data_IF_857378443004
#
_entry.id   IF_857378443004
#
_cell.length_a   1.000
_cell.length_b   1.000
_cell.length_c   1.000
_cell.angle_alpha   90.00
_cell.angle_beta   90.00
_cell.angle_gamma   90.00
#
_symmetry.space_group_name_H-M   'P 1'
#
loop_
_entity.id
_entity.type
_entity.pdbx_description
1 polymer ?
#
# COMPACT_ATOMS: atom_id res chain seq x y z
N UNK A 1 -6.89 27.80 18.07
CA UNK A 1 -6.04 28.60 18.07
C UNK A 1 -4.27 28.09 17.43
N UNK A 2 -4.56 26.87 16.79
CA UNK A 2 -3.57 26.19 16.45
C UNK A 2 -2.63 26.24 14.93
N UNK A 3 -3.48 27.46 14.66
CA UNK A 3 -3.02 27.80 13.03
C UNK A 3 -2.82 29.31 13.58
N UNK A 4 -2.73 30.06 14.62
CA UNK A 4 -2.25 31.32 15.23
C UNK A 4 -2.84 32.56 14.60
N UNK A 5 -4.07 32.24 13.50
CA UNK A 5 -5.33 33.23 12.86
C UNK A 5 -5.85 33.81 14.11
N UNK A 6 -5.78 35.49 13.78
CA UNK A 6 -6.76 36.17 14.89
C UNK A 6 -7.96 36.35 14.28
N UNK A 7 -8.91 36.67 15.26
CA UNK A 7 -10.06 36.67 14.74
C UNK A 7 -11.15 37.78 13.43
N UNK A 8 -11.45 36.80 13.01
CA UNK A 8 -12.00 37.52 11.71
C UNK A 8 -10.87 37.42 10.17
N UNK A 9 -9.76 37.06 10.58
CA UNK A 9 -8.92 36.83 10.05
C UNK A 9 -9.54 35.19 8.33
N UNK A 10 -8.97 35.34 7.46
CA UNK A 10 -9.72 34.57 6.74
C UNK A 10 -8.29 33.84 6.19
N UNK A 11 -8.94 32.08 6.92
CA UNK A 11 -8.39 31.10 6.82
C UNK A 11 -8.24 30.61 5.31
N UNK A 12 -6.91 30.60 4.94
CA UNK A 12 -6.53 29.73 3.24
C UNK A 12 -6.33 28.66 3.26
N UNK A 13 -7.00 27.27 3.06
CA UNK A 13 -6.87 26.42 2.93
C UNK A 13 -5.80 25.75 1.74
N UNK A 14 -4.78 25.39 1.60
CA UNK A 14 -3.65 25.33 0.15
C UNK A 14 -3.32 23.78 0.20
N UNK A 15 -4.54 22.81 -0.39
CA UNK A 15 -3.65 21.38 -0.39
C UNK A 15 -2.63 21.25 -1.76
N UNK A 16 -1.06 20.52 -1.12
CA UNK A 16 -0.04 20.40 -2.22
C UNK A 16 -0.32 19.10 -2.35
N UNK A 17 -0.80 18.40 -3.65
CA UNK A 17 -0.73 17.26 -4.17
C UNK A 17 0.39 17.50 -5.43
N UNK A 18 1.16 15.99 -4.93
CA UNK A 18 2.42 15.76 -5.86
C UNK A 18 2.20 14.47 -6.76
N UNK A 19 1.11 14.16 -7.02
CA UNK A 19 1.08 12.38 -7.73
C UNK A 19 2.23 11.98 -8.92
N UNK A 20 2.48 11.31 -8.68
CA UNK A 20 3.62 10.26 -9.48
C UNK A 20 2.83 9.80 -10.55
N UNK A 21 3.71 9.10 -11.57
CA UNK A 21 2.98 8.57 -12.51
C UNK A 21 2.32 7.51 -12.39
N UNK A 22 3.11 6.54 -11.04
CA UNK A 22 2.46 5.41 -10.77
C UNK A 22 0.88 5.96 -9.91
N UNK A 23 0.59 6.83 -9.20
CA UNK A 23 -0.46 7.13 -8.44
C UNK A 23 -1.76 7.81 -9.41
N UNK A 24 -1.16 8.33 -10.55
CA UNK A 24 -2.11 8.72 -11.61
C UNK A 24 -2.91 7.37 -12.21
N UNK A 25 -2.03 6.60 -12.35
CA UNK A 25 -2.08 5.40 -13.74
C UNK A 25 -3.50 4.61 -12.27
N UNK A 26 -2.71 4.60 -11.07
CA UNK A 26 -3.64 3.59 -10.21
C UNK A 26 -4.58 3.97 -10.04
N UNK A 27 -5.23 5.13 -10.17
CA UNK A 27 -6.73 5.72 -10.14
C UNK A 27 -7.36 5.87 -11.67
N UNK A 28 -6.53 5.65 -12.82
CA UNK A 28 -7.22 4.82 -14.25
C UNK A 28 -7.84 3.61 -14.20
N UNK A 29 -8.34 3.84 -15.16
CA UNK A 29 -8.89 2.44 -15.58
C UNK A 29 -7.92 1.18 -16.21
N UNK A 30 -7.72 0.10 -15.86
CA UNK A 30 -6.59 -0.70 -16.35
C UNK A 30 -6.51 -0.33 -17.68
N UNK A 31 -6.45 -0.38 -18.88
CA UNK A 31 -6.16 0.07 -19.88
C UNK A 31 -6.28 1.38 -20.29
N UNK A 32 -6.41 2.54 -19.91
CA UNK A 32 -6.01 3.85 -19.79
C UNK A 32 -4.44 3.96 -19.26
N UNK A 33 -4.50 2.89 -18.03
CA UNK A 33 -3.16 2.90 -17.07
C UNK A 33 -2.28 2.56 -17.61
N UNK A 34 -2.32 1.18 -18.88
CA UNK A 34 -1.68 0.18 -19.51
C UNK A 34 -1.29 1.36 -20.88
N UNK A 35 -2.14 1.94 -21.07
CA UNK A 35 -1.98 3.02 -22.35
C UNK A 35 -0.72 4.14 -22.25
N UNK A 36 -1.29 4.69 -20.52
CA UNK A 36 -0.17 5.81 -20.38
C UNK A 36 0.93 5.38 -20.02
N UNK A 37 1.31 4.19 -19.29
CA UNK A 37 2.83 3.46 -19.27
C UNK A 37 3.31 2.94 -20.23
N UNK A 38 2.77 2.72 -20.90
CA UNK A 38 3.64 2.31 -22.41
C UNK A 38 3.92 3.56 -23.02
N UNK A 39 3.40 5.13 -23.32
CA UNK A 39 3.45 6.15 -23.51
C UNK A 39 4.38 6.76 -22.55
N UNK A 40 4.47 6.53 -21.56
CA UNK A 40 5.12 7.66 -20.70
C UNK A 40 6.46 6.68 -19.58
N UNK A 41 6.22 5.41 -20.01
CA UNK A 41 7.33 4.73 -19.13
C UNK A 41 8.35 5.34 -18.96
N UNK A 42 9.40 5.64 -20.07
CA UNK A 42 10.83 6.12 -19.95
C UNK A 42 10.82 7.54 -19.45
N UNK A 43 9.41 8.85 -19.58
CA UNK A 43 9.56 9.91 -18.53
C UNK A 43 9.05 9.64 -17.00
N UNK A 44 8.60 8.78 -16.31
CA UNK A 44 8.15 8.73 -15.26
C UNK A 44 8.34 8.99 -14.03
N UNK A 45 9.92 8.95 -14.04
CA UNK A 45 10.84 9.84 -13.14
C UNK A 45 10.82 11.52 -13.20
N UNK A 46 10.48 12.00 -14.01
CA UNK A 46 10.19 13.34 -14.23
C UNK A 46 8.49 14.15 -14.37
N UNK A 47 7.69 12.68 -14.26
CA UNK A 47 6.26 13.41 -14.20
C UNK A 47 6.14 13.43 -12.10
N UNK A 48 6.40 14.57 -11.80
CA UNK A 48 5.71 15.09 -11.24
C UNK A 48 5.38 16.50 -10.67
N UNK A 49 3.65 16.32 -11.17
CA UNK A 49 2.97 17.58 -11.30
C UNK A 49 2.75 17.81 -10.16
N UNK A 50 2.97 19.33 -9.56
CA UNK A 50 2.72 20.02 -8.65
C UNK A 50 1.14 20.21 -8.28
N UNK A 51 0.20 19.99 -7.89
CA UNK A 51 -0.64 20.39 -8.18
C UNK A 51 -1.09 21.42 -6.90
N UNK A 52 -1.18 22.74 -7.34
CA UNK A 52 -1.96 23.32 -5.82
C UNK A 52 -3.42 23.75 -6.03
N UNK A 53 -4.49 23.25 -4.68
CA UNK A 53 -5.64 23.41 -5.05
C UNK A 53 -5.99 24.10 -3.79
N UNK A 54 -6.47 25.16 -4.11
CA UNK A 54 -6.66 26.21 -3.08
C UNK A 54 -8.40 26.00 -2.29
N UNK A 55 -8.74 25.38 -1.69
CA UNK A 55 -10.20 24.55 -1.41
C UNK A 55 -11.20 25.26 -1.24
N UNK A 56 -10.40 26.74 -0.43
CA UNK A 56 -11.62 27.92 -0.15
C UNK A 56 -12.12 28.72 -1.37
N UNK A 57 -12.09 28.47 -2.52
CA UNK A 57 -12.28 28.72 -3.38
C UNK A 57 -13.24 28.03 -4.50
N UNK A 58 -14.22 28.85 -5.17
CA UNK A 58 -15.79 28.02 -5.86
C UNK A 58 -14.81 27.19 -7.03
N UNK A 59 -13.72 27.15 -7.42
CA UNK A 59 -13.08 26.59 -8.47
C UNK A 59 -12.53 25.41 -7.77
N UNK A 60 -11.92 25.70 -6.47
CA UNK A 60 -11.14 24.54 -6.05
C UNK A 60 -12.37 23.53 -5.34
N UNK A 61 -13.63 23.65 -5.10
CA UNK A 61 -14.52 23.34 -4.00
C UNK A 61 -15.29 22.47 -5.35
N UNK A 62 -15.53 22.84 -6.59
CA UNK A 62 -15.99 22.16 -7.57
C UNK A 62 -15.02 21.01 -8.04
N UNK A 63 -13.40 21.10 -7.85
CA UNK A 63 -12.56 20.21 -8.25
C UNK A 63 -12.98 18.69 -7.62
N UNK A 64 -12.90 19.70 -6.13
CA UNK A 64 -13.14 18.26 -5.26
C UNK A 64 -14.72 17.88 -5.41
N UNK A 65 -15.44 18.09 -5.51
CA UNK A 65 -16.86 17.74 -5.90
C UNK A 65 -16.63 16.86 -7.51
N UNK A 66 -15.61 17.14 -8.46
CA UNK A 66 -15.13 16.28 -9.33
C UNK A 66 -15.03 15.23 -9.18
N UNK A 67 -13.99 15.22 -8.20
CA UNK A 67 -12.98 14.50 -7.43
C UNK A 67 -14.01 13.20 -6.48
N UNK A 68 -14.65 13.67 -5.94
CA UNK A 68 -16.15 13.07 -5.03
C UNK A 68 -16.78 12.34 -6.29
N UNK A 69 -17.21 12.69 -7.42
CA UNK A 69 -17.72 12.32 -8.27
C UNK A 69 -17.55 10.56 -9.05
N UNK A 70 -15.98 10.83 -9.19
CA UNK A 70 -14.92 10.08 -9.57
C UNK A 70 -15.46 8.74 -8.85
N UNK A 71 -16.32 8.29 -7.14
CA UNK A 71 -15.98 7.62 -6.54
C UNK A 71 -16.78 6.27 -7.61
N UNK A 72 -17.52 6.25 -7.79
CA UNK A 72 -18.33 4.80 -8.36
C UNK A 72 -16.97 4.34 -9.68
N UNK A 73 -16.03 4.93 -10.50
CA UNK A 73 -15.18 4.38 -10.62
C UNK A 73 -14.10 3.85 -10.06
N UNK A 74 -13.65 3.57 -9.19
CA UNK A 74 -13.19 2.86 -8.11
C UNK A 74 -12.84 1.66 -8.54
N UNK A 75 -14.16 1.07 -8.21
CA UNK A 75 -14.03 -0.41 -8.86
C UNK A 75 -13.50 -0.57 -10.69
N UNK A 76 -13.07 0.13 -11.16
CA UNK A 76 -12.63 0.13 -12.32
C UNK A 76 -11.26 0.06 -12.34
N UNK A 77 -10.63 0.59 -11.40
CA UNK A 77 -9.46 1.15 -11.18
C UNK A 77 -8.31 0.01 -11.20
N UNK A 78 -7.07 -0.12 -12.35
CA UNK A 78 -6.09 -1.00 -11.93
C UNK A 78 -5.53 -1.32 -10.01
N UNK A 79 -5.72 -0.36 -9.18
CA UNK A 79 -5.54 -0.34 -8.04
C UNK A 79 -6.18 -1.01 -7.36
N UNK A 80 -7.48 -0.90 -7.60
CA UNK A 80 -8.81 -1.87 -6.94
C UNK A 80 -8.68 -2.98 -7.56
N UNK A 81 -8.43 -3.37 -8.61
CA UNK A 81 -8.31 -4.60 -9.13
C UNK A 81 -7.43 -5.67 -8.07
N UNK A 82 -6.00 -4.84 -8.30
CA UNK A 82 -4.78 -5.55 -7.67
C UNK A 82 -5.27 -5.93 -5.61
N UNK A 83 -5.77 -4.69 -5.35
CA UNK A 83 -6.22 -5.38 -4.11
C UNK A 83 -7.28 -6.16 -3.89
N UNK A 84 -8.24 -6.12 -4.55
CA UNK A 84 -8.95 -7.64 -4.56
C UNK A 84 -7.99 -8.65 -5.18
N UNK A 85 -7.50 -8.88 -5.83
CA UNK A 85 -6.66 -10.06 -6.27
C UNK A 85 -5.80 -10.49 -4.51
N UNK A 86 -6.05 -9.67 -4.27
CA UNK A 86 -4.59 -10.03 -2.61
C UNK A 86 -5.16 -10.06 -1.93
N UNK A 87 -6.74 -9.95 -1.50
CA UNK A 87 -7.85 -10.12 -0.36
C UNK A 87 -8.29 -11.27 -1.09
N UNK A 88 -8.69 -11.76 -1.91
CA UNK A 88 -9.06 -13.14 -2.85
C UNK A 88 -7.80 -13.86 -2.42
N UNK A 89 -6.72 -13.67 -2.39
CA UNK A 89 -6.28 -14.60 -2.08
C UNK A 89 -5.82 -15.06 -0.75
N UNK A 90 -5.64 -14.09 -0.03
CA UNK A 90 -5.41 -14.34 1.33
C UNK A 90 -6.60 -14.88 2.11
N UNK A 91 -7.97 -14.62 1.09
CA UNK A 91 -9.36 -15.17 1.81
C UNK A 91 -9.40 -16.72 1.63
N UNK A 92 -8.65 -16.78 0.13
CA UNK A 92 -8.62 -18.42 -0.24
C UNK A 92 -7.06 -18.95 0.72
N UNK A 93 -6.58 -18.53 1.03
CA UNK A 93 -5.32 -19.22 1.71
C UNK A 93 -5.98 -19.40 3.52
N UNK A 94 -6.59 -18.69 4.20
CA UNK A 94 -7.40 -18.51 5.25
C UNK A 94 -8.38 -20.03 5.38
N UNK A 95 -9.31 -19.74 4.05
CA UNK A 95 -10.35 -21.35 4.27
C UNK A 95 -9.57 -22.68 3.77
N UNK A 96 -8.53 -22.85 2.78
CA UNK A 96 -7.40 -23.73 3.04
C UNK A 96 -7.20 -24.27 4.29
N UNK A 97 -6.49 -22.98 5.27
CA UNK A 97 -5.56 -23.41 6.07
C UNK A 97 -7.02 -24.15 7.40
N UNK A 98 -7.78 -23.05 7.48
CA UNK A 98 -9.40 -23.55 8.64
C UNK A 98 -9.38 -25.02 8.14
N UNK A 99 -9.83 -25.59 6.84
CA UNK A 99 -9.85 -26.89 6.55
C UNK A 99 -8.85 -28.11 6.97
N UNK A 100 -7.58 -27.61 7.27
CA UNK A 100 -6.79 -28.38 7.79
C UNK A 100 -6.04 -28.57 9.12
N UNK A 101 -6.05 -26.90 9.77
CA UNK A 101 -5.91 -26.52 11.05
C UNK A 101 -6.38 -25.23 11.48
N UNK A 102 -7.64 -25.35 12.35
CA UNK A 102 -7.91 -24.03 12.86
C UNK A 102 -7.04 -23.59 13.52
N UNK A 103 -5.98 -23.69 14.07
CA UNK A 103 -4.85 -22.83 14.04
C UNK A 103 -4.27 -22.34 13.65
N UNK A 104 -3.47 -22.66 12.17
CA UNK A 104 -2.76 -22.37 11.12
C UNK A 104 -4.00 -21.38 10.83
N UNK A 105 -5.22 -21.37 10.35
CA UNK A 105 -5.89 -20.92 9.58
C UNK A 105 -6.21 -19.55 10.76
N UNK A 106 -6.45 -19.36 12.01
CA UNK A 106 -6.16 -18.42 12.94
C UNK A 106 -5.30 -17.46 12.83
N UNK A 107 -3.69 -17.99 12.70
CA UNK A 107 -2.94 -17.41 12.34
C UNK A 107 -2.74 -16.38 10.99
N UNK A 108 -3.32 -17.19 10.08
CA UNK A 108 -3.12 -16.57 8.97
C UNK A 108 -4.36 -15.20 8.58
N UNK A 109 -5.54 -15.65 9.24
CA UNK A 109 -6.38 -14.42 9.25
C UNK A 109 -6.01 -13.18 10.13
N UNK A 110 -5.37 -13.47 11.13
CA UNK A 110 -4.62 -12.26 11.58
C UNK A 110 -3.35 -11.51 10.48
N UNK A 111 -3.01 -12.02 9.81
CA UNK A 111 -1.91 -11.68 8.68
C UNK A 111 -2.20 -10.42 7.98
N UNK A 112 -4.04 -10.32 7.72
CA UNK A 112 -4.63 -9.62 7.57
C UNK A 112 -4.07 -7.93 7.92
N UNK A 113 -3.70 -7.62 8.72
CA UNK A 113 -3.47 -6.60 9.65
C UNK A 113 -2.03 -5.98 9.41
N UNK A 114 -1.42 -6.97 8.33
CA UNK A 114 -0.03 -6.34 7.75
C UNK A 114 -0.38 -5.37 7.02
N UNK A 115 -1.56 -4.69 6.02
CA UNK A 115 -1.84 -4.13 4.87
C UNK A 115 -2.51 -3.08 5.96
N UNK A 116 -1.86 -1.85 5.81
CA UNK A 116 -2.50 -0.93 6.72
C UNK A 116 -1.92 0.45 6.18
N UNK A 117 -2.64 1.79 6.48
CA UNK A 117 -1.62 2.81 6.07
C UNK A 117 -2.17 2.93 4.47
N UNK A 118 -1.42 3.91 3.62
CA UNK A 118 -1.29 4.65 2.46
C UNK A 118 0.04 4.65 1.50
N UNK A 119 -0.07 5.06 0.27
CA UNK A 119 1.25 4.99 -0.52
C UNK A 119 2.31 3.78 0.11
N UNK A 120 3.61 4.60 0.38
CA UNK A 120 4.45 2.99 0.97
C UNK A 120 4.41 1.99 1.69
N UNK A 121 3.59 2.77 2.74
CA UNK A 121 3.39 1.88 3.95
C UNK A 121 2.39 0.53 3.61
N UNK A 122 0.65 1.38 2.88
CA UNK A 122 0.47 0.09 2.32
C UNK A 122 1.28 -0.87 1.02
N UNK A 123 1.71 -0.52 0.49
CA UNK A 123 2.80 -1.00 -0.73
C UNK A 123 3.66 -1.98 0.28
N UNK A 124 4.22 -1.22 1.04
CA UNK A 124 5.35 -2.61 2.38
C UNK A 124 4.83 -3.52 2.78
N UNK A 125 3.24 -3.16 3.31
CA UNK A 125 2.56 -4.08 3.83
C UNK A 125 1.40 -5.50 2.62
N UNK A 126 1.35 -4.89 1.44
CA UNK A 126 1.14 -5.74 0.92
C UNK A 126 2.39 -6.55 0.39
N UNK A 127 3.57 -6.31 0.20
CA UNK A 127 4.45 -7.19 -0.50
C UNK A 127 5.03 -8.17 1.07
N UNK A 128 5.09 -8.02 2.41
CA UNK A 128 5.28 -8.58 3.22
C UNK A 128 4.49 -9.66 3.55
N UNK A 129 2.50 -9.60 3.40
CA UNK A 129 1.80 -10.03 3.34
C UNK A 129 2.25 -11.28 1.80
N UNK A 130 1.95 -10.87 0.67
CA UNK A 130 2.76 -11.88 -0.24
C UNK A 130 3.99 -12.77 -0.13
N UNK A 131 4.92 -12.13 0.48
CA UNK A 131 6.08 -13.23 0.94
C UNK A 131 5.58 -14.36 1.95
N UNK A 132 4.62 -13.96 3.03
CA UNK A 132 3.85 -14.92 3.91
C UNK A 132 3.08 -16.26 3.36
N UNK A 133 2.60 -15.56 2.14
CA UNK A 133 1.39 -16.38 1.76
C UNK A 133 1.84 -17.37 0.80
N UNK A 134 3.25 -16.72 0.45
CA UNK A 134 4.38 -17.71 -1.08
C UNK A 134 5.07 -18.66 -0.04
N UNK A 135 5.51 -18.59 1.34
CA UNK A 135 6.26 -19.47 2.06
C UNK A 135 4.73 -20.06 2.94
N UNK A 136 3.95 -20.20 2.94
CA UNK A 136 2.53 -21.22 3.17
C UNK A 136 2.45 -22.00 2.35
N UNK A 137 2.16 -21.83 1.37
CA UNK A 137 1.86 -22.89 0.11
C UNK A 137 2.26 -24.43 0.29
N UNK A 138 3.04 -24.68 0.55
CA UNK A 138 3.82 -25.81 1.07
C UNK A 138 2.81 -26.49 2.49
N UNK A 139 3.06 -25.63 3.20
CA UNK A 139 2.13 -26.49 4.39
C UNK A 139 0.62 -26.34 3.99
N UNK A 140 -0.13 -25.79 3.48
CA UNK A 140 -1.75 -25.55 2.70
C UNK A 140 -1.85 -27.04 1.65
N UNK A 141 -0.86 -27.37 1.46
CA UNK A 141 -1.01 -29.15 0.77
C UNK A 141 -0.97 -30.34 1.62
N UNK A 142 -0.76 -30.01 2.64
CA UNK A 142 -0.75 -31.25 3.91
C UNK A 142 -1.87 -31.69 4.11
N UNK A 143 -1.63 -33.03 4.42
CA UNK A 143 -3.39 -33.51 4.95
C UNK A 143 -3.94 -33.02 6.26
N UNK A 144 -5.31 -32.96 6.51
CA UNK A 144 -5.43 -32.41 8.03
C UNK A 144 -5.05 -33.27 9.16
N UNK A 145 -4.36 -32.38 10.33
CA UNK A 145 -4.45 -33.04 11.37
C UNK A 145 -2.71 -33.74 11.79
N UNK A 146 -1.84 -32.71 10.01
CA UNK A 146 -0.87 -33.26 9.95
C UNK A 146 0.14 -32.68 11.12
N UNK A 147 1.03 -33.32 12.37
CA UNK A 147 1.74 -32.63 13.50
C UNK A 147 2.61 -31.14 13.16
N UNK A 148 3.06 -31.40 11.75
CA UNK A 148 4.13 -30.33 11.23
C UNK A 148 2.91 -29.10 10.90
N UNK A 149 1.38 -29.09 11.22
CA UNK A 149 0.58 -28.04 10.68
C UNK A 149 0.85 -26.70 12.10
N UNK A 150 1.51 -27.24 13.26
CA UNK A 150 1.27 -26.64 14.49
C UNK A 150 2.79 -25.62 14.33
N UNK A 151 3.82 -26.19 13.83
CA UNK A 151 4.91 -25.59 13.83
C UNK A 151 4.53 -24.40 12.21
N UNK A 152 3.93 -24.94 11.27
CA UNK A 152 3.93 -24.06 10.20
C UNK A 152 2.52 -22.58 10.87
N UNK A 153 1.78 -22.77 11.61
CA UNK A 153 1.24 -21.72 12.60
C UNK A 153 2.04 -21.29 13.45
N UNK A 154 3.04 -21.80 13.92
CA UNK A 154 3.87 -21.13 15.12
C UNK A 154 4.95 -20.18 13.94
N UNK A 155 5.17 -20.78 12.83
CA UNK A 155 6.14 -19.68 11.63
C UNK A 155 5.52 -18.54 11.17
N UNK A 156 4.04 -18.79 10.92
CA UNK A 156 3.50 -17.82 10.43
C UNK A 156 3.43 -16.95 11.65
N UNK A 157 3.23 -17.12 13.16
CA UNK A 157 2.95 -16.21 14.09
C UNK A 157 4.19 -15.20 14.22
N UNK A 158 5.17 -15.92 14.02
CA UNK A 158 6.71 -15.54 14.32
C UNK A 158 6.60 -14.63 12.74
N UNK A 159 7.16 -14.72 12.00
CA UNK A 159 6.97 -14.16 10.87
C UNK A 159 5.92 -12.74 10.58
N UNK A 160 4.64 -13.28 11.21
CA UNK A 160 4.02 -11.54 11.14
C UNK A 160 3.92 -11.11 12.21
N UNK A 161 5.29 -11.10 13.25
CA UNK A 161 5.39 -10.52 14.09
C UNK A 161 6.53 -9.58 13.52
N UNK A 162 7.51 -10.62 13.53
CA UNK A 162 8.86 -10.02 12.43
C UNK A 162 8.34 -8.54 11.17
N UNK A 163 7.32 -8.75 10.86
CA UNK A 163 6.84 -8.08 9.60
C UNK A 163 6.17 -6.53 10.23
N UNK A 164 5.86 -6.73 11.36
CA UNK A 164 4.81 -5.76 12.42
C UNK A 164 5.93 -5.14 12.96
N UNK A 165 7.08 -5.82 13.52
CA UNK A 165 8.20 -4.84 13.91
C UNK A 165 8.91 -4.20 13.14
N UNK A 166 9.42 -4.76 11.89
CA UNK A 166 10.08 -3.97 10.62
C UNK A 166 9.11 -3.98 10.14
N UNK A 167 8.60 -3.21 9.51
CA UNK A 167 7.82 -2.98 8.12
C UNK A 167 8.34 -2.79 7.24
N UNK A 168 9.81 -2.50 6.71
CA UNK A 168 10.69 -2.63 5.49
C UNK A 168 10.70 -3.97 5.26
N UNK A 169 10.20 -5.15 5.96
CA UNK A 169 10.32 -6.48 5.89
C UNK A 169 11.71 -6.97 5.40
N UNK A 170 13.10 -6.82 6.15
CA UNK A 170 14.10 -6.95 6.42
C UNK A 170 14.21 -7.99 7.23
N UNK A 171 13.62 -8.41 8.57
CA UNK A 171 13.58 -9.04 9.55
C UNK A 171 12.62 -9.85 9.08
N UNK A 172 11.68 -9.64 8.04
CA UNK A 172 10.55 -10.75 7.94
C UNK A 172 11.37 -11.71 6.77
N UNK A 173 11.94 -11.12 6.08
CA UNK A 173 12.88 -11.83 4.97
C UNK A 173 13.95 -12.50 5.35
N UNK A 174 15.09 -12.28 6.43
CA UNK A 174 15.66 -13.10 7.45
C UNK A 174 14.69 -14.31 7.81
N UNK A 175 13.48 -14.01 8.32
CA UNK A 175 12.88 -14.90 8.83
C UNK A 175 12.24 -16.21 7.91
N UNK A 176 11.67 -15.54 7.05
CA UNK A 176 11.71 -17.00 5.94
C UNK A 176 13.08 -17.46 5.09
N UNK A 177 14.13 -17.16 5.01
CA UNK A 177 15.16 -17.35 4.35
C UNK A 177 15.32 -16.81 2.82
N UNK A 178 14.48 -15.37 3.03
CA UNK A 178 14.53 -14.54 1.77
C UNK A 178 15.63 -13.76 1.62
N UNK A 179 15.90 -13.03 0.57
CA UNK A 179 16.54 -11.95 0.29
C UNK A 179 16.11 -10.57 0.93
N UNK A 180 16.87 -10.01 1.42
CA UNK A 180 16.11 -8.23 2.10
C UNK A 180 15.95 -7.47 1.05
N UNK A 181 14.69 -6.97 1.05
CA UNK A 181 14.22 -5.81 0.24
C UNK A 181 15.53 -5.02 0.09
N UNK A 182 15.88 -4.31 -1.19
CA UNK A 182 16.75 -3.41 -1.80
C UNK A 182 15.93 -2.15 -1.03
N UNK A 183 16.71 -1.54 -0.12
CA UNK A 183 16.64 -0.10 0.26
C UNK A 183 16.40 0.91 -1.05
N UNK A 184 14.80 1.58 -0.87
CA UNK A 184 15.05 2.54 -1.47
C UNK A 184 15.75 3.62 -1.68
N UNK A 185 16.76 4.07 -2.08
CA UNK A 185 17.71 5.33 -1.91
C UNK A 185 16.25 6.80 -2.16
N UNK A 186 16.51 7.18 -1.37
CA UNK A 186 15.31 8.23 -1.41
C UNK A 186 16.76 9.62 -1.46
N UNK A 187 17.18 10.16 -2.43
CA UNK A 187 18.13 11.34 -2.80
C UNK A 187 17.65 12.30 -1.80
N UNK A 188 18.61 13.12 -0.69
CA UNK A 188 18.08 14.16 0.34
C UNK A 188 18.54 15.04 -0.37
N UNK A 189 17.73 15.85 -1.11
CA UNK A 189 17.53 16.91 -2.05
C UNK A 189 18.31 18.12 -0.66
N UNK A 190 19.14 18.60 -0.52
CA UNK A 190 19.71 19.64 0.21
C UNK A 190 19.21 20.97 -0.50
N UNK A 191 17.77 22.03 -0.05
CA UNK A 191 17.51 23.12 -0.93
C UNK A 191 18.72 24.56 -0.18
N UNK A 192 19.75 24.61 -0.34
CA UNK A 192 20.20 25.68 0.45
C UNK A 192 19.22 27.27 0.24
N UNK A 193 18.40 27.62 1.30
CA UNK A 193 17.90 29.00 1.18
C UNK A 193 18.62 30.03 0.54
N UNK A 194 18.43 30.70 -0.42
CA UNK A 194 18.93 31.74 -0.93
C UNK A 194 18.92 32.91 0.54
N UNK A 195 19.93 33.29 0.92
CA UNK A 195 19.62 34.76 1.56
C UNK A 195 18.93 36.15 1.63
N UNK A 196 17.61 36.43 2.21
CA UNK A 196 17.07 37.48 1.62
C UNK A 196 18.45 38.53 1.65
N UNK A 197 18.48 38.98 0.65
CA UNK A 197 18.79 40.45 0.35
C UNK A 197 18.51 41.46 0.14
#
# INVERSE_FOLDING_TARGET
>A
QEVGAKAGEPLRLTEYLKPGLDEICSVLPTPAAHWLRRRLGHKAHKLNVGLHMRTDTVLGFAMLCGLRALRPLRRRTSRYAAEQAMIERWLDAVRRALAISPRLGYELALCGNLVKGYGETSERGHRNLAALLDDIQPALARAPQDPSLDDAAARVRSARAAALDDPEGRTLARALGLAPPEPKSHPIRIVRRKPAG
#
